data_IF_723095802647
#
_entry.id   IF_723095802647
#
_cell.length_a   1.000
_cell.length_b   1.000
_cell.length_c   1.000
_cell.angle_alpha   90.00
_cell.angle_beta   90.00
_cell.angle_gamma   90.00
#
_symmetry.space_group_name_H-M   'P 1'
#
loop_
_entity.id
_entity.type
_entity.pdbx_description
1 polymer ?
#
# COMPACT_ATOMS: atom_id res chain seq x y z
N UNK A 1 68.66 37.84 18.35
CA UNK A 1 67.58 38.44 17.70
C UNK A 1 66.66 36.61 17.75
N UNK A 2 65.39 37.19 18.42
CA UNK A 2 64.21 35.66 18.01
C UNK A 2 63.90 36.15 16.65
N UNK A 3 63.67 34.90 16.53
CA UNK A 3 63.40 34.22 14.87
C UNK A 3 61.52 34.35 14.81
N UNK A 4 60.38 34.43 14.07
CA UNK A 4 59.21 34.93 13.69
C UNK A 4 58.37 33.48 14.08
N UNK A 5 57.58 33.54 15.74
CA UNK A 5 56.63 32.75 16.10
C UNK A 5 55.26 32.55 14.99
N UNK A 6 55.61 32.46 13.79
CA UNK A 6 54.28 32.34 12.74
C UNK A 6 53.99 30.62 12.98
N UNK A 7 55.07 29.74 13.39
CA UNK A 7 54.50 28.01 13.66
C UNK A 7 53.04 28.03 14.18
N UNK A 8 52.81 28.49 15.59
CA UNK A 8 51.47 27.98 16.31
C UNK A 8 50.16 28.73 15.59
N UNK A 9 50.36 29.43 14.80
CA UNK A 9 49.15 30.30 14.03
C UNK A 9 48.40 29.22 12.88
N UNK A 10 49.69 28.82 12.07
CA UNK A 10 49.03 28.27 11.27
C UNK A 10 48.80 27.25 11.38
N UNK A 11 49.01 26.66 12.35
CA UNK A 11 48.92 25.01 12.96
C UNK A 11 46.78 25.13 13.29
N UNK A 12 47.14 26.33 13.90
CA UNK A 12 45.16 26.81 13.81
C UNK A 12 44.76 26.91 13.55
N UNK A 13 44.93 27.68 12.03
CA UNK A 13 44.09 28.00 11.15
C UNK A 13 43.74 26.56 10.21
N UNK A 14 44.46 25.33 10.30
CA UNK A 14 44.84 24.55 9.37
C UNK A 14 43.47 22.84 10.40
N UNK A 15 43.64 23.13 11.45
CA UNK A 15 42.58 22.43 12.14
C UNK A 15 41.57 23.15 12.00
N UNK A 16 41.19 24.14 12.52
CA UNK A 16 39.36 25.05 11.71
C UNK A 16 39.36 24.80 10.39
N UNK A 17 39.91 24.51 9.51
CA UNK A 17 39.51 24.58 7.99
C UNK A 17 39.57 22.72 7.97
N UNK A 18 40.22 21.91 8.58
CA UNK A 18 40.56 20.25 8.43
C UNK A 18 38.54 20.52 9.13
N UNK A 19 38.62 21.24 10.64
CA UNK A 19 37.49 20.57 11.28
C UNK A 19 36.28 21.57 10.14
N UNK A 20 36.14 22.67 9.59
CA UNK A 20 34.86 23.07 8.72
C UNK A 20 34.90 22.17 7.18
N UNK A 21 35.90 20.79 7.11
CA UNK A 21 35.64 20.27 6.28
C UNK A 21 35.33 19.17 6.78
N UNK A 22 35.04 18.47 7.70
CA UNK A 22 34.99 17.60 8.07
C UNK A 22 32.98 17.77 8.85
N UNK A 23 33.14 19.21 8.96
CA UNK A 23 31.79 19.56 9.12
C UNK A 23 30.40 19.55 8.06
N UNK A 24 31.23 20.08 6.90
CA UNK A 24 30.78 19.80 5.48
C UNK A 24 30.72 18.63 5.02
N UNK A 25 31.28 17.70 5.46
CA UNK A 25 31.57 16.10 5.06
C UNK A 25 30.37 15.51 5.74
N UNK A 26 30.26 15.89 7.30
CA UNK A 26 28.92 15.43 7.80
C UNK A 26 27.99 15.77 7.23
N UNK A 27 27.51 17.26 6.52
CA UNK A 27 26.28 17.64 6.36
C UNK A 27 25.53 16.79 5.21
N UNK A 28 26.90 16.06 4.61
CA UNK A 28 26.69 15.22 3.48
C UNK A 28 26.07 13.53 3.16
N UNK A 29 25.96 13.20 4.60
CA UNK A 29 25.55 11.63 5.24
C UNK A 29 23.36 12.18 4.62
N UNK A 30 23.18 12.22 3.30
CA UNK A 30 21.86 11.92 3.25
C UNK A 30 21.48 10.48 3.59
N UNK A 31 20.47 11.16 4.84
CA UNK A 31 19.59 10.10 5.37
C UNK A 31 18.55 9.33 4.68
N UNK A 32 19.31 8.38 4.71
CA UNK A 32 18.20 7.19 3.47
C UNK A 32 16.79 6.88 4.51
N UNK A 33 15.92 7.42 4.09
CA UNK A 33 14.74 7.79 4.51
C UNK A 33 14.44 6.40 4.88
N UNK A 34 14.12 5.91 6.54
CA UNK A 34 13.62 4.95 6.51
C UNK A 34 12.45 3.69 6.22
N UNK A 35 12.84 3.20 5.91
CA UNK A 35 11.29 2.08 5.09
C UNK A 35 10.61 2.13 6.26
N UNK A 36 9.41 2.09 5.93
CA UNK A 36 7.65 2.33 7.38
C UNK A 36 8.16 0.94 7.77
N UNK A 37 6.98 0.76 8.90
CA UNK A 37 6.68 -0.70 9.33
C UNK A 37 6.35 -1.19 8.67
N UNK A 38 6.77 -2.81 8.76
CA UNK A 38 5.94 -4.26 8.04
C UNK A 38 4.10 -3.56 8.47
N UNK A 39 3.43 -4.09 6.26
CA UNK A 39 2.25 -3.89 6.42
C UNK A 39 1.26 -4.57 7.49
N UNK A 40 0.41 -4.66 7.83
CA UNK A 40 -0.73 -5.31 8.78
C UNK A 40 -1.14 -5.52 7.57
N UNK A 41 -1.80 -5.11 6.58
CA UNK A 41 -2.62 -6.12 5.75
C UNK A 41 -2.10 -6.31 4.57
N UNK A 42 -3.31 -7.11 3.56
CA UNK A 42 -2.76 -6.66 2.48
C UNK A 42 -2.77 -5.76 1.08
N UNK A 43 -3.54 -4.80 1.57
CA UNK A 43 -3.71 -3.40 1.21
C UNK A 43 -2.82 -2.72 1.92
N UNK A 44 -2.34 -2.24 1.67
CA UNK A 44 -1.63 -0.90 2.69
C UNK A 44 -2.13 0.73 1.37
N UNK A 45 -2.84 1.40 2.09
CA UNK A 45 -2.84 2.53 1.54
C UNK A 45 -2.98 3.85 2.05
N UNK A 46 -1.21 4.80 2.14
CA UNK A 46 -1.56 5.56 3.12
C UNK A 46 -1.55 7.01 2.54
N UNK A 47 -1.88 6.70 1.34
CA UNK A 47 -1.78 8.06 -0.22
C UNK A 47 -3.75 8.61 -0.15
N UNK A 48 -4.26 7.85 -0.13
CA UNK A 48 -5.81 7.72 -0.42
C UNK A 48 -5.65 7.88 -2.03
N UNK A 49 -5.34 6.85 -2.87
CA UNK A 49 -5.18 6.61 -3.95
C UNK A 49 -5.78 5.94 -3.98
N UNK A 50 -6.54 4.60 -3.85
CA UNK A 50 -8.06 3.90 -3.87
C UNK A 50 -8.80 4.11 -3.11
N UNK A 51 -10.19 4.28 -3.49
CA UNK A 51 -11.08 3.94 -2.99
C UNK A 51 -11.59 2.71 -1.98
N UNK A 52 -12.11 3.23 -0.80
CA UNK A 52 -12.25 2.03 0.50
C UNK A 52 -12.30 0.97 -0.35
N UNK A 53 -13.74 1.15 -0.75
CA UNK A 53 -13.94 -0.41 -1.33
C UNK A 53 -13.15 -1.15 -2.51
N UNK A 54 -12.41 -0.41 -3.42
CA UNK A 54 -11.25 -1.58 -4.05
C UNK A 54 -10.56 -1.64 -2.73
N UNK A 55 -9.66 -0.92 -2.16
CA UNK A 55 -8.96 -1.14 -1.25
C UNK A 55 -9.24 -2.77 -0.23
N UNK A 56 -10.15 -2.98 0.70
CA UNK A 56 -10.50 -3.85 1.61
C UNK A 56 -11.02 -5.04 0.44
N UNK A 57 -11.78 -4.95 -0.29
CA UNK A 57 -12.15 -6.09 -1.74
C UNK A 57 -10.52 -6.73 -1.89
N UNK A 58 -9.86 -5.71 -2.75
CA UNK A 58 -8.64 -6.36 -2.82
C UNK A 58 -8.06 -6.99 -1.69
N UNK A 59 -7.76 -6.59 -0.60
CA UNK A 59 -7.29 -7.07 0.88
C UNK A 59 -7.88 -8.37 1.39
N UNK A 60 -9.06 -8.30 1.02
CA UNK A 60 -9.76 -9.52 1.46
C UNK A 60 -9.50 -10.79 0.36
N UNK A 61 -9.16 -10.24 -0.95
CA UNK A 61 -9.32 -11.41 -2.47
C UNK A 61 -7.60 -11.90 -2.31
N UNK A 62 -6.76 -10.77 -1.42
CA UNK A 62 -4.99 -11.16 -1.59
C UNK A 62 -5.14 -12.18 -0.27
N UNK A 63 -5.58 -11.88 0.42
CA UNK A 63 -5.34 -12.79 1.97
C UNK A 63 -6.55 -14.68 1.13
N UNK A 64 -7.32 -14.18 1.34
CA UNK A 64 -7.97 -15.78 0.27
C UNK A 64 -7.28 -16.42 -0.83
N UNK A 65 -6.11 -16.17 -1.18
CA UNK A 65 -5.25 -15.99 -2.50
C UNK A 65 -4.59 -16.77 -1.54
N UNK A 66 -3.24 -15.91 -0.60
CA UNK A 66 -2.66 -16.60 0.16
C UNK A 66 -2.60 -17.97 1.18
N UNK A 67 -4.05 -17.67 1.52
CA UNK A 67 -4.35 -18.82 2.21
C UNK A 67 -4.49 -20.47 1.20
N UNK A 68 -4.73 -20.23 -0.16
CA UNK A 68 -4.63 -21.72 -1.26
C UNK A 68 -3.40 -21.28 -1.85
N UNK A 69 -3.14 -20.38 -2.01
CA UNK A 69 -1.41 -20.80 -2.74
C UNK A 69 -0.67 -20.70 -1.65
N UNK A 70 0.09 -20.32 -0.71
CA UNK A 70 0.97 -20.14 0.27
C UNK A 70 1.64 -19.08 -0.19
N UNK A 71 1.46 -18.23 -1.41
CA UNK A 71 2.39 -17.03 -1.87
C UNK A 71 1.97 -15.67 -1.54
N UNK A 72 2.39 -15.04 -1.50
CA UNK A 72 2.65 -13.40 -0.64
C UNK A 72 2.57 -12.69 -1.73
N UNK A 73 1.15 -11.88 -1.61
CA UNK A 73 0.90 -10.69 -2.79
C UNK A 73 0.60 -10.05 -2.55
N UNK A 74 1.17 -8.38 -1.89
CA UNK A 74 0.69 -7.71 -1.36
C UNK A 74 1.10 -6.11 -2.59
N UNK A 75 0.10 -5.17 -2.22
CA UNK A 75 -0.23 -3.94 -2.35
C UNK A 75 0.06 -2.75 -1.54
N UNK A 76 1.01 -2.12 -1.80
CA UNK A 76 1.72 -1.06 -0.87
C UNK A 76 1.75 0.06 -1.77
N UNK A 77 0.85 1.04 -1.17
CA UNK A 77 0.73 2.63 -1.80
C UNK A 77 1.01 3.88 -0.57
N UNK A 78 1.76 4.65 -1.10
CA UNK A 78 2.71 5.37 -0.18
C UNK A 78 2.65 6.64 -1.39
N UNK A 79 2.96 7.79 -0.29
CA UNK A 79 3.24 9.18 -1.18
C UNK A 79 4.24 9.17 -1.83
N UNK A 80 5.72 9.25 -1.27
CA UNK A 80 6.92 9.53 -1.84
C UNK A 80 8.06 8.36 -0.76
N UNK A 81 8.86 8.02 -2.22
CA UNK A 81 10.58 7.74 -1.57
C UNK A 81 11.38 8.77 -0.49
N UNK A 82 11.00 9.66 -0.82
CA UNK A 82 12.23 10.34 -0.18
C UNK A 82 12.73 11.41 -1.25
N UNK A 83 12.82 10.74 -2.25
CA UNK A 83 14.30 11.01 -3.23
C UNK A 83 14.79 10.19 -3.67
N UNK A 84 14.65 8.64 -3.15
CA UNK A 84 15.42 7.38 -3.21
C UNK A 84 14.84 6.73 -4.86
N UNK A 85 15.59 5.96 -5.40
CA UNK A 85 15.40 5.05 -6.34
C UNK A 85 14.32 4.59 -5.79
N UNK A 86 13.16 4.30 -6.62
CA UNK A 86 11.86 3.44 -6.00
C UNK A 86 12.20 1.77 -6.32
N UNK A 87 13.20 1.70 -7.04
CA UNK A 87 14.20 0.30 -6.92
C UNK A 87 14.37 -0.26 -5.74
N UNK A 88 15.93 0.69 -5.21
CA UNK A 88 16.58 0.93 -4.10
C UNK A 88 15.19 0.60 -3.01
N UNK A 89 14.54 1.19 -2.96
CA UNK A 89 13.76 1.78 -1.88
C UNK A 89 12.39 0.61 -1.72
N UNK A 90 11.64 -0.53 -2.85
CA UNK A 90 11.52 -1.52 -2.56
C UNK A 90 11.87 -2.46 -2.05
N UNK A 91 13.10 -2.50 -2.88
CA UNK A 91 14.10 -4.09 -2.17
C UNK A 91 14.24 -3.60 -0.70
N UNK A 92 14.86 -2.47 -0.16
CA UNK A 92 15.12 -2.86 0.94
C UNK A 92 13.57 -2.96 1.75
N UNK A 93 12.69 -2.15 1.35
CA UNK A 93 10.65 -2.79 1.95
C UNK A 93 10.79 -4.02 1.96
N UNK A 94 11.02 -4.76 0.80
CA UNK A 94 10.49 -6.19 0.76
C UNK A 94 11.79 -6.69 1.76
N UNK A 95 12.56 -6.60 1.90
CA UNK A 95 13.82 -7.09 2.72
C UNK A 95 13.68 -6.88 4.07
N UNK A 96 12.89 -5.56 4.51
CA UNK A 96 12.72 -5.19 5.83
C UNK A 96 11.47 -5.82 6.43
N UNK A 97 10.50 -6.15 5.59
CA UNK A 97 9.47 -6.87 5.84
C UNK A 97 9.17 -8.01 5.95
N UNK A 98 10.40 -8.77 5.13
CA UNK A 98 10.57 -10.19 4.94
C UNK A 98 9.50 -10.73 3.95
N UNK A 99 8.81 -10.52 3.42
CA UNK A 99 7.85 -10.67 2.29
C UNK A 99 8.15 -12.06 1.40
N UNK A 100 7.03 -13.57 1.55
CA UNK A 100 7.47 -14.37 1.10
C UNK A 100 7.77 -15.06 2.64
N UNK A 101 7.78 -16.24 2.23
CA UNK A 101 7.90 -17.64 2.77
C UNK A 101 9.42 -18.20 3.11
N UNK A 102 10.41 -18.03 4.41
CA UNK A 102 11.38 -18.89 4.09
C UNK A 102 11.61 -19.95 3.40
N UNK A 103 12.94 -19.40 2.44
CA UNK A 103 13.07 -20.37 2.03
C UNK A 103 12.38 -20.83 0.74
N UNK A 104 11.26 -20.34 0.54
CA UNK A 104 10.26 -20.64 -0.52
C UNK A 104 10.85 -18.61 -1.49
N UNK A 105 10.43 -18.03 -0.76
CA UNK A 105 11.51 -16.75 -1.45
C UNK A 105 10.13 -16.21 -2.36
N UNK A 106 8.54 -16.93 -2.15
CA UNK A 106 7.49 -16.29 -3.11
C UNK A 106 6.58 -15.22 -2.33
N UNK A 107 7.53 -14.35 -2.76
CA UNK A 107 6.58 -12.71 -1.72
C UNK A 107 6.58 -12.13 -3.85
N UNK A 108 5.21 -11.35 -3.71
CA UNK A 108 5.13 -10.35 -4.23
C UNK A 108 4.76 -9.15 -4.34
N UNK A 109 5.57 -7.77 -3.98
CA UNK A 109 4.73 -6.49 -4.03
C UNK A 109 4.53 -5.57 -5.04
N UNK A 110 3.45 -5.17 -5.33
CA UNK A 110 3.52 -3.91 -5.70
C UNK A 110 3.41 -3.05 -5.03
N UNK A 111 4.20 -1.78 -5.04
CA UNK A 111 4.20 -0.56 -4.61
C UNK A 111 4.18 0.27 -5.86
N UNK A 112 3.30 1.45 -5.38
CA UNK A 112 2.61 2.77 -5.67
C UNK A 112 3.52 3.91 -4.95
N UNK A 113 4.19 4.44 -5.59
CA UNK A 113 4.25 6.04 -4.76
C UNK A 113 3.77 7.07 -5.38
N UNK A 114 2.45 7.64 -4.61
CA UNK A 114 1.58 8.54 -5.61
C UNK A 114 2.12 10.05 -6.07
N UNK A 115 2.80 10.67 -5.33
CA UNK A 115 4.02 11.44 -5.61
C UNK A 115 4.94 11.78 -6.08
N UNK A 116 5.08 10.87 -6.25
CA UNK A 116 6.71 10.83 -7.21
C UNK A 116 6.24 9.90 -8.35
N UNK A 117 4.98 9.70 -8.57
CA UNK A 117 4.32 8.90 -9.67
C UNK A 117 5.15 7.81 -10.53
N UNK A 118 5.52 6.73 -9.47
CA UNK A 118 6.28 6.11 -9.60
C UNK A 118 5.71 4.72 -8.94
N UNK A 119 6.19 3.85 -10.01
CA UNK A 119 5.54 2.30 -9.53
C UNK A 119 6.79 1.43 -9.99
N UNK A 120 6.48 -0.18 -9.06
CA UNK A 120 7.31 -0.77 -8.89
C UNK A 120 6.84 -2.52 -8.76
N UNK A 121 6.92 -3.57 -9.48
CA UNK A 121 6.62 -5.11 -8.63
C UNK A 121 7.83 -5.13 -8.51
N UNK A 122 8.07 -5.82 -7.26
CA UNK A 122 8.95 -6.48 -6.70
C UNK A 122 8.80 -7.97 -6.53
N UNK A 123 9.68 -8.84 -6.97
CA UNK A 123 9.76 -10.35 -7.25
C UNK A 123 10.60 -10.66 -5.92
N UNK A 124 10.21 -12.13 -5.56
CA UNK A 124 11.01 -12.77 -4.77
C UNK A 124 11.74 -13.90 -5.47
N UNK A 125 12.63 -14.34 -5.51
CA UNK A 125 13.50 -15.19 -5.96
C UNK A 125 12.60 -16.54 -6.41
N UNK A 126 11.78 -17.13 -5.57
CA UNK A 126 11.22 -18.10 -6.03
C UNK A 126 9.91 -18.20 -7.16
N UNK A 127 9.44 -17.11 -7.07
CA UNK A 127 8.66 -16.65 -8.44
C UNK A 127 9.35 -15.49 -9.58
N UNK A 128 10.36 -15.46 -9.93
CA UNK A 128 11.27 -15.24 -11.00
C UNK A 128 10.91 -16.03 -12.20
N UNK A 129 10.65 -17.36 -11.84
CA UNK A 129 9.71 -18.01 -13.03
C UNK A 129 8.86 -17.66 -13.54
N UNK A 130 7.57 -17.71 -13.02
CA UNK A 130 6.34 -17.17 -12.98
C UNK A 130 5.73 -16.02 -13.38
N UNK A 131 6.82 -14.98 -12.54
CA UNK A 131 6.27 -13.60 -12.98
C UNK A 131 8.09 -13.28 -12.99
N UNK A 132 8.67 -13.11 -14.30
CA UNK A 132 9.55 -12.58 -14.42
C UNK A 132 9.48 -11.28 -14.97
N UNK A 133 10.85 -10.50 -14.99
CA UNK A 133 10.57 -9.18 -15.20
C UNK A 133 9.79 -8.39 -16.71
N UNK A 134 10.25 -9.22 -17.58
CA UNK A 134 9.58 -8.86 -18.93
C UNK A 134 8.31 -8.80 -18.67
N UNK A 135 7.53 -10.17 -17.83
CA UNK A 135 5.60 -9.81 -17.29
C UNK A 135 5.80 -8.89 -16.31
N UNK A 136 6.22 -8.62 -15.82
CA UNK A 136 6.03 -7.37 -14.58
C UNK A 136 5.96 -6.37 -15.14
N UNK A 137 7.03 -5.91 -16.23
CA UNK A 137 7.21 -4.69 -17.06
C UNK A 137 5.94 -4.47 -17.80
N UNK A 138 5.49 -5.58 -18.55
CA UNK A 138 4.18 -6.14 -19.35
C UNK A 138 2.99 -5.45 -18.69
N UNK A 139 2.96 -6.01 -17.40
CA UNK A 139 1.35 -5.25 -16.48
C UNK A 139 1.54 -4.13 -16.17
N UNK A 140 3.08 -3.66 -15.72
CA UNK A 140 3.25 -1.61 -15.45
C UNK A 140 2.99 -1.11 -17.01
N UNK A 141 3.56 -1.63 -17.78
CA UNK A 141 3.05 -0.62 -19.14
C UNK A 141 1.73 -0.82 -19.92
N UNK A 142 1.35 -1.84 -19.84
CA UNK A 142 0.04 -2.15 -20.47
C UNK A 142 -1.32 -2.37 -19.67
N UNK A 143 -1.17 -2.47 -18.39
CA UNK A 143 -2.53 -2.26 -17.62
C UNK A 143 -2.24 -1.42 -16.57
N UNK A 144 -1.13 -1.19 -15.79
CA UNK A 144 -1.21 -0.19 -14.73
C UNK A 144 -1.33 1.06 -14.89
N UNK A 145 -0.15 2.15 -15.92
CA UNK A 145 0.08 3.02 -16.34
C UNK A 145 -0.58 4.07 -17.37
N UNK A 146 -1.41 2.87 -18.11
CA UNK A 146 -2.67 3.75 -18.84
C UNK A 146 -3.81 3.80 -18.49
N UNK A 147 -3.97 2.95 -17.32
CA UNK A 147 -5.47 3.18 -16.39
C UNK A 147 -5.12 4.28 -15.25
N UNK A 148 -3.96 4.19 -14.87
CA UNK A 148 -3.83 5.73 -14.05
C UNK A 148 -3.73 6.90 -14.72
N UNK A 149 -3.28 6.63 -15.93
CA UNK A 149 -3.21 8.02 -16.28
C UNK A 149 -4.80 8.51 -16.96
N UNK A 150 -5.17 7.42 -17.14
CA UNK A 150 -7.06 8.18 -17.55
C UNK A 150 -7.57 8.59 -16.25
N UNK A 151 -7.03 8.11 -15.33
CA UNK A 151 -7.44 8.83 -13.99
C UNK A 151 -8.26 7.43 -13.31
N UNK A 152 -8.44 6.11 -13.68
CA UNK A 152 -8.98 5.00 -13.18
C UNK A 152 -7.87 4.16 -12.13
N UNK A 153 -7.87 4.64 -11.01
CA UNK A 153 -6.22 4.65 -10.14
C UNK A 153 -7.20 2.80 -9.80
N UNK A 154 -8.39 2.99 -9.21
CA UNK A 154 -8.93 1.66 -9.02
C UNK A 154 -8.87 0.41 -10.06
N UNK A 155 -8.91 0.09 -11.01
CA UNK A 155 -9.24 -0.34 -12.07
C UNK A 155 -8.01 -0.85 -12.82
N UNK A 156 -7.00 0.00 -12.19
CA UNK A 156 -5.17 0.07 -12.40
C UNK A 156 -4.72 -1.13 -11.74
N UNK A 157 -5.20 -0.84 -10.74
CA UNK A 157 -4.31 -1.95 -9.39
C UNK A 157 -4.95 -3.10 -9.06
N UNK A 158 -6.75 -3.48 -9.29
CA UNK A 158 -7.04 -4.33 -9.21
C UNK A 158 -6.53 -5.36 -10.81
N UNK A 159 -6.60 -4.43 -12.19
CA UNK A 159 -6.15 -4.74 -13.18
C UNK A 159 -4.60 -5.59 -13.09
N UNK A 160 -3.56 -4.64 -12.76
CA UNK A 160 -2.04 -5.41 -11.88
C UNK A 160 -2.63 -6.54 -11.18
N UNK A 161 -3.06 -6.63 -10.06
CA UNK A 161 -2.88 -7.50 -9.16
C UNK A 161 -3.40 -8.83 -9.54
N UNK A 162 -4.42 -8.68 -10.04
CA UNK A 162 -5.57 -9.97 -11.24
C UNK A 162 -4.68 -10.77 -11.99
N UNK A 163 -3.46 -9.80 -13.26
CA UNK A 163 -2.53 -10.25 -13.90
C UNK A 163 -1.33 -10.74 -13.49
N UNK A 164 -0.96 -10.05 -11.83
CA UNK A 164 0.52 -11.23 -11.36
C UNK A 164 -0.50 -12.20 -10.48
N UNK A 165 -1.74 -11.95 -9.69
CA UNK A 165 -2.05 -13.77 -9.50
C UNK A 165 -2.20 -14.25 -10.40
N UNK A 166 -2.58 -13.85 -11.66
CA UNK A 166 -2.85 -15.15 -13.36
C UNK A 166 -1.27 -16.14 -13.32
N UNK A 167 -0.41 -15.06 -13.37
CA UNK A 167 0.90 -15.16 -13.74
C UNK A 167 1.51 -16.38 -12.74
N UNK A 168 1.37 -16.15 -11.37
CA UNK A 168 1.51 -17.19 -10.51
C UNK A 168 0.87 -18.44 -10.67
N UNK A 169 0.11 -18.64 -11.63
CA UNK A 169 -1.13 -19.98 -11.72
C UNK A 169 -3.02 -19.67 -11.07
N UNK A 170 -2.79 -18.88 -10.18
CA UNK A 170 -3.59 -18.24 -9.45
C UNK A 170 -4.94 -17.77 -10.50
N UNK A 171 -6.49 -17.79 -9.33
CA UNK A 171 -7.24 -17.13 -9.59
C UNK A 171 -7.37 -15.89 -8.85
N UNK A 172 -8.11 -14.66 -8.05
CA UNK A 172 -8.33 -14.33 -7.48
C UNK A 172 -9.80 -14.66 -7.31
N UNK A 173 -10.21 -14.69 -6.31
CA UNK A 173 -11.96 -14.93 -5.80
C UNK A 173 -12.60 -13.80 -6.37
N UNK A 174 -13.92 -13.94 -6.41
CA UNK A 174 -14.86 -13.06 -7.05
C UNK A 174 -14.56 -11.92 -5.64
N UNK A 175 -14.03 -11.28 -6.26
CA UNK A 175 -14.18 -9.55 -6.03
C UNK A 175 -15.67 -9.80 -5.37
N UNK A 176 -16.15 -10.07 -4.34
CA UNK A 176 -17.12 -8.87 -3.29
C UNK A 176 -17.39 -7.96 -3.47
N UNK A 177 -17.18 -7.20 -4.32
CA UNK A 177 -17.06 -5.96 -4.02
C UNK A 177 -18.77 -5.47 -3.36
N UNK A 178 -18.85 -4.52 -2.84
CA UNK A 178 -20.33 -4.18 -2.51
C UNK A 178 -20.84 -4.53 -3.98
N UNK A 179 -22.12 -5.78 -3.99
CA UNK A 179 -22.72 -6.09 -4.99
C UNK A 179 -23.66 -4.29 -5.26
N UNK A 180 -22.96 -3.48 -5.95
CA UNK A 180 -24.00 -2.60 -6.23
C UNK A 180 -25.23 -3.39 -7.61
N UNK A 181 -25.75 -4.12 -7.03
CA UNK A 181 -27.42 -4.76 -6.74
C UNK A 181 -28.06 -3.08 -7.10
N UNK A 182 -28.21 -2.69 -8.30
CA UNK A 182 -29.07 -1.21 -8.60
C UNK A 182 -29.89 -2.02 -7.78
N UNK A 183 -30.46 -1.25 -6.39
CA UNK A 183 -31.58 -1.68 -5.84
C UNK A 183 -32.87 -1.21 -6.67
N UNK A 184 -33.81 -2.27 -6.88
CA UNK A 184 -34.67 -2.65 -8.13
C UNK A 184 -35.47 -1.00 -7.72
N UNK A 185 -36.01 -0.60 -8.55
CA UNK A 185 -36.74 0.73 -8.19
C UNK A 185 -37.95 0.42 -6.95
N UNK A 186 -38.49 -1.31 -7.01
CA UNK A 186 -39.33 -1.85 -6.06
C UNK A 186 -38.72 -2.01 -4.22
N UNK A 187 -37.14 -2.56 -4.22
CA UNK A 187 -36.32 -1.77 -3.27
C UNK A 187 -36.48 -0.24 -2.91
N UNK A 188 -36.17 0.48 -3.42
CA UNK A 188 -35.93 1.91 -2.76
C UNK A 188 -37.54 2.33 -2.46
N UNK A 189 -38.68 1.90 -3.35
CA UNK A 189 -39.72 2.01 -3.34
C UNK A 189 -40.64 1.49 -1.66
N UNK A 190 -39.83 0.44 -1.13
CA UNK A 190 -40.71 -0.02 -0.35
C UNK A 190 -39.91 0.15 0.98
N UNK A 191 -38.48 0.69 0.38
CA UNK A 191 -37.40 1.31 1.85
C UNK A 191 -38.09 2.78 1.84
N UNK A 192 -38.31 3.48 1.37
CA UNK A 192 -38.92 5.09 1.13
C UNK A 192 -40.14 4.79 1.56
N UNK A 193 -41.51 3.92 1.32
CA UNK A 193 -42.42 3.08 2.45
C UNK A 193 -42.08 3.33 3.54
N UNK A 194 -41.16 2.26 4.14
CA UNK A 194 -40.69 2.06 5.68
C UNK A 194 -40.57 2.87 5.86
N UNK A 195 -39.57 4.23 5.21
CA UNK A 195 -38.95 4.86 6.23
C UNK A 195 -39.81 5.91 6.44
N UNK A 196 -40.94 6.73 5.70
CA UNK A 196 -42.36 7.30 5.77
C UNK A 196 -42.89 6.59 7.46
N UNK A 197 -43.20 5.48 7.27
CA UNK A 197 -44.17 4.73 8.13
C UNK A 197 -43.31 4.34 9.35
N UNK A 198 -42.55 4.32 9.27
CA UNK A 198 -41.21 4.14 10.79
C UNK A 198 -41.10 5.66 11.38
N UNK A 199 -41.15 6.90 10.68
CA UNK A 199 -40.91 8.49 10.63
C UNK A 199 -43.06 8.66 11.58
N UNK A 200 -43.66 8.55 10.62
CA UNK A 200 -45.12 8.45 11.16
C UNK A 200 -45.22 7.99 12.80
N UNK A 201 -45.30 6.48 12.71
CA UNK A 201 -45.18 5.65 13.84
C UNK A 201 -44.63 6.04 15.28
N UNK A 202 -43.29 7.00 14.89
CA UNK A 202 -42.32 7.65 15.79
C UNK A 202 -43.49 9.10 16.17
N UNK A 203 -43.93 9.79 15.12
CA UNK A 203 -44.93 11.16 15.71
C UNK A 203 -45.94 10.29 16.44
N UNK A 204 -46.69 9.65 16.20
CA UNK A 204 -47.70 8.72 16.61
C UNK A 204 -47.42 8.10 18.27
N UNK A 205 -46.47 8.03 18.21
CA UNK A 205 -45.55 6.97 19.68
C UNK A 205 -44.30 7.82 19.96
N UNK A 206 -44.34 8.69 20.87
CA UNK A 206 -43.33 9.59 21.14
C UNK A 206 -42.14 8.56 22.08
N UNK A 207 -43.03 7.76 22.88
CA UNK A 207 -41.95 7.21 23.64
C UNK A 207 -41.07 6.22 22.62
N UNK A 208 -41.79 4.98 21.50
CA UNK A 208 -41.21 4.54 20.84
C UNK A 208 -39.91 5.32 19.60
N UNK A 209 -40.43 6.22 19.62
CA UNK A 209 -39.54 6.91 18.80
C UNK A 209 -38.47 7.37 19.30
N UNK A 210 -38.28 8.16 20.72
CA UNK A 210 -37.14 8.01 21.45
C UNK A 210 -36.38 6.64 21.76
N UNK A 211 -36.99 5.33 21.57
CA UNK A 211 -36.03 4.19 21.53
C UNK A 211 -35.67 3.77 20.56
N UNK A 212 -36.09 3.98 19.14
CA UNK A 212 -35.87 3.95 18.15
C UNK A 212 -34.59 4.86 17.28
N UNK A 213 -34.46 6.31 17.78
CA UNK A 213 -33.82 6.99 17.89
C UNK A 213 -32.68 6.44 18.78
N UNK A 214 -32.37 6.06 20.06
CA UNK A 214 -31.32 5.41 20.88
C UNK A 214 -30.98 4.31 19.85
N UNK A 215 -31.57 3.41 19.05
CA UNK A 215 -30.91 2.18 18.91
C UNK A 215 -30.46 2.38 17.41
N UNK A 216 -30.79 3.45 16.39
CA UNK A 216 -30.04 4.13 15.35
C UNK A 216 -28.61 4.85 15.49
N UNK A 217 -29.03 5.61 16.74
CA UNK A 217 -27.68 6.29 17.15
C UNK A 217 -26.59 5.04 17.64
N UNK A 218 -26.90 4.64 18.74
CA UNK A 218 -25.85 2.96 18.53
C UNK A 218 -25.65 1.97 17.48
N UNK A 219 -26.12 1.92 16.64
CA UNK A 219 -25.36 1.40 15.98
C UNK A 219 -24.95 2.42 14.66
N UNK A 220 -25.47 3.42 14.15
CA UNK A 220 -24.08 4.51 13.70
C UNK A 220 -23.31 4.96 14.54
N UNK A 221 -22.90 4.59 15.89
CA UNK A 221 -21.70 4.53 16.23
C UNK A 221 -20.54 3.20 16.77
N UNK A 222 -21.64 2.00 16.16
CA UNK A 222 -21.26 0.55 15.83
C UNK A 222 -20.21 0.32 14.64
N UNK A 223 -20.53 1.10 13.62
CA UNK A 223 -20.33 1.41 12.12
C UNK A 223 -19.17 0.89 12.26
N UNK A 224 -18.10 1.04 13.36
CA UNK A 224 -16.61 0.64 12.67
C UNK A 224 -15.90 -0.17 13.74
N UNK A 225 -16.88 -1.57 13.21
CA UNK A 225 -16.48 -2.64 13.02
C UNK A 225 -15.29 -3.35 12.56
N UNK A 226 -14.20 -3.74 12.78
CA UNK A 226 -13.45 -4.24 12.07
C UNK A 226 -13.25 -5.71 11.94
N UNK A 227 -13.44 -6.12 10.15
CA UNK A 227 -13.30 -7.40 10.25
C UNK A 227 -11.82 -7.82 10.87
N UNK A 228 -11.99 -8.91 11.73
CA UNK A 228 -10.88 -10.07 12.07
C UNK A 228 -10.21 -10.49 11.06
N UNK A 229 -10.03 -9.81 10.26
CA UNK A 229 -8.91 -9.94 9.82
C UNK A 229 -7.50 -10.53 9.74
N UNK A 230 -7.42 -11.87 9.56
CA UNK A 230 -5.87 -12.22 9.91
C UNK A 230 -4.84 -11.11 9.48
N UNK A 231 -4.12 -11.08 10.51
CA UNK A 231 -2.78 -9.40 10.12
C UNK A 231 -1.68 -10.71 9.03
N UNK A 232 -1.68 -9.45 8.20
CA UNK A 232 -0.44 -10.18 7.62
C UNK A 232 1.14 -10.09 8.46
N UNK A 233 1.37 -11.48 8.36
CA UNK A 233 2.96 -11.40 8.41
C UNK A 233 3.94 -12.41 7.83
N UNK A 234 5.15 -11.19 7.62
CA UNK A 234 6.08 -11.71 6.62
C UNK A 234 7.05 -12.89 7.12
N UNK A 235 7.01 -13.91 6.31
CA UNK A 235 7.34 -14.96 6.31
C UNK A 235 9.00 -15.15 6.20
N UNK A 236 9.64 -14.47 6.23
CA UNK A 236 11.15 -14.50 5.55
C UNK A 236 12.10 -14.36 4.75
N UNK A 237 10.90 -14.42 3.22
CA UNK A 237 11.62 -14.37 1.83
C UNK A 237 12.27 -13.50 1.61
N UNK A 238 13.13 -13.61 0.49
CA UNK A 238 13.70 -12.44 -0.11
C UNK A 238 13.96 -12.19 -1.55
N UNK A 239 14.20 -10.84 -1.85
CA UNK A 239 14.45 -10.84 -3.51
C UNK A 239 15.68 -9.86 -3.84
N UNK A 240 16.30 -10.27 -4.86
CA UNK A 240 17.44 -9.96 -5.48
C UNK A 240 16.82 -8.87 -6.63
N UNK A 241 15.94 -7.85 -6.37
CA UNK A 241 15.81 -6.98 -7.20
C UNK A 241 14.80 -7.33 -8.56
N UNK A 242 14.77 -8.15 -8.65
CA UNK A 242 13.44 -9.17 -9.25
C UNK A 242 12.48 -8.09 -9.60
N UNK A 243 11.90 -7.82 -10.69
CA UNK A 243 10.22 -6.80 -11.28
C UNK A 243 10.86 -6.45 -12.06
N UNK A 244 10.07 -5.29 -12.06
CA UNK A 244 9.84 -4.00 -13.21
C UNK A 244 9.80 -2.58 -12.20
N UNK A 245 9.69 -1.41 -12.90
CA UNK A 245 9.79 -0.15 -12.46
C UNK A 245 8.76 0.78 -13.44
N UNK A 246 8.26 1.77 -13.40
CA UNK A 246 7.73 2.40 -14.23
C UNK A 246 7.54 4.15 -13.97
N UNK A 247 6.95 4.61 -14.81
CA UNK A 247 6.22 6.15 -14.07
C UNK A 247 5.39 6.74 -14.82
N UNK A 248 4.41 7.61 -14.68
CA UNK A 248 3.25 8.25 -15.23
C UNK A 248 3.36 9.69 -14.71
#
# INVERSE_FOLDING_TARGET
MPGPKLLPKLTSAIKRILCGICLLFAAIIGTAQSVPPAPTRWVTDSSGFLSRSTRDDLDASLEGYQEKSGHQVLVWIGKTTGGDSIDDWANRAFTAWKIGRKGFDDGVVLFVMADDRTVRIEVGYGLEGDLPDATASRIINETLLPRIKAGDRDGAVRGAVTQIVSALGGKLGPVSGPASTPFSPWQVLLGVLGLIALVALGIRYPVFGYYLLMIVSSALRRGGGGGNGGGMSGGGGRSGGGGASGKW
#
